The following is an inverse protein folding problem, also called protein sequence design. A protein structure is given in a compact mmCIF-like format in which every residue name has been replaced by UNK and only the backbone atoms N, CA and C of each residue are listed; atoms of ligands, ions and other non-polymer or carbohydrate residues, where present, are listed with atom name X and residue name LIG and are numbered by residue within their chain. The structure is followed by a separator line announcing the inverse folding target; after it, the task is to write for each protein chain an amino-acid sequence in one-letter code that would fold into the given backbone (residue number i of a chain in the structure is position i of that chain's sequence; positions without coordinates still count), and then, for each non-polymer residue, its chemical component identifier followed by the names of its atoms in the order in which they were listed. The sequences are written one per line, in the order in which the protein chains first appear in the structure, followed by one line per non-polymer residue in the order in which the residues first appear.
data_IF_475430082578
#
_entry.id   IF_475430082578
#
_cell.length_a   1.000
_cell.length_b   1.000
_cell.length_c   1.000
_cell.angle_alpha   90.00
_cell.angle_beta   90.00
_cell.angle_gamma   90.00
#
_symmetry.space_group_name_H-M   'P 1'
#
loop_
_entity.id
_entity.type
_entity.pdbx_description
1 polymer ?
#
# COMPACT_ATOMS: atom_id res chain seq x y z
N UNK A 1 50.50 28.17 13.15
CA UNK A 1 50.40 29.15 12.05
C UNK A 1 48.72 28.94 11.43
N UNK A 2 48.12 30.09 11.91
CA UNK A 2 46.69 30.24 11.52
C UNK A 2 46.09 30.48 10.36
N UNK A 3 45.15 30.07 9.14
CA UNK A 3 45.00 30.62 7.90
C UNK A 3 43.78 31.15 7.79
N UNK A 4 43.42 32.43 8.02
CA UNK A 4 42.55 32.64 7.79
C UNK A 4 42.06 33.21 6.57
N UNK A 5 40.72 32.80 6.09
CA UNK A 5 40.38 32.81 4.59
C UNK A 5 39.74 34.05 5.02
N UNK A 6 39.70 34.90 4.78
CA UNK A 6 38.06 35.90 4.28
C UNK A 6 37.24 35.52 2.84
N UNK A 7 36.25 35.29 2.85
CA UNK A 7 35.88 35.69 1.70
C UNK A 7 34.28 36.32 1.63
N UNK A 8 34.05 36.96 1.22
CA UNK A 8 33.29 38.47 1.12
C UNK A 8 31.92 37.68 1.74
N UNK A 9 30.73 39.12 1.61
CA UNK A 9 29.35 38.91 2.36
C UNK A 9 29.20 39.47 0.52
N UNK A 10 28.23 38.34 -0.12
CA UNK A 10 27.22 38.34 -0.87
C UNK A 10 25.78 39.18 -0.52
N UNK A 11 25.53 40.41 -0.48
CA UNK A 11 24.54 41.15 -0.37
C UNK A 11 23.15 40.13 -0.41
N UNK A 12 22.45 39.95 0.95
CA UNK A 12 20.92 39.98 1.03
C UNK A 12 20.14 41.58 0.24
N UNK A 13 20.20 41.20 -0.67
CA UNK A 13 19.26 42.10 -1.66
C UNK A 13 17.55 42.07 -0.07
N UNK A 14 17.69 43.32 0.17
CA UNK A 14 16.12 43.85 1.24
C UNK A 14 15.73 44.10 0.03
N UNK A 15 14.51 43.50 -0.66
CA UNK A 15 13.36 43.99 -1.27
C UNK A 15 12.58 45.09 -0.48
N UNK A 16 13.02 46.26 -0.42
CA UNK A 16 12.07 47.77 -0.08
C UNK A 16 10.93 47.68 -0.33
N UNK A 17 10.14 47.48 1.01
CA UNK A 17 8.46 47.16 1.03
C UNK A 17 8.27 48.15 1.23
N UNK A 18 8.25 49.60 0.49
CA UNK A 18 7.41 50.49 0.87
C UNK A 18 7.24 51.87 -0.41
N UNK A 19 6.85 51.05 -1.66
CA UNK A 19 6.80 51.94 -2.53
C UNK A 19 5.67 51.37 -3.59
N UNK A 20 4.90 50.78 -2.79
CA UNK A 20 3.92 49.61 -3.99
C UNK A 20 2.60 49.53 -3.37
N UNK A 21 2.07 51.08 -2.57
CA UNK A 21 0.80 51.47 -2.20
C UNK A 21 -0.27 51.95 -3.26
N UNK A 22 -0.01 52.33 -4.32
CA UNK A 22 -0.87 52.95 -5.59
C UNK A 22 -1.59 52.14 -6.68
N UNK A 23 -1.53 50.56 -6.29
CA UNK A 23 -2.35 49.95 -7.42
C UNK A 23 -3.07 48.87 -7.19
N UNK A 24 -4.47 48.89 -5.94
CA UNK A 24 -5.26 48.40 -5.65
C UNK A 24 -6.37 49.03 -5.85
N UNK A 25 -6.82 48.91 -6.23
CA UNK A 25 -8.69 48.82 -6.18
C UNK A 25 -9.44 48.50 -7.56
N UNK A 26 -8.76 47.12 -8.06
CA UNK A 26 -9.38 46.50 -9.34
C UNK A 26 -9.22 44.86 -9.08
N UNK A 27 -8.78 44.42 -8.41
CA UNK A 27 -8.10 42.78 -7.85
C UNK A 27 -8.73 41.66 -7.10
N UNK A 28 -9.67 42.91 -6.41
CA UNK A 28 -10.11 41.97 -5.14
C UNK A 28 -11.32 41.31 -5.17
N UNK A 29 -12.27 41.27 -6.27
CA UNK A 29 -13.34 40.85 -6.88
C UNK A 29 -13.23 39.87 -7.51
N UNK A 30 -12.32 39.02 -7.86
CA UNK A 30 -12.20 38.09 -8.30
C UNK A 30 -12.66 36.04 -8.09
N UNK A 31 -11.80 36.68 -6.25
CA UNK A 31 -11.73 35.28 -5.73
C UNK A 31 -13.41 34.83 -5.33
N UNK A 32 -14.28 35.55 -5.12
CA UNK A 32 -15.36 34.76 -4.62
C UNK A 32 -16.43 34.47 -5.48
N UNK A 33 -15.96 33.64 -6.30
CA UNK A 33 -16.92 32.25 -7.33
C UNK A 33 -16.12 31.56 -8.03
N UNK A 34 -15.56 31.01 -6.75
CA UNK A 34 -15.07 29.34 -6.88
C UNK A 34 -16.11 28.30 -5.93
N UNK A 35 -16.72 27.65 -6.78
CA UNK A 35 -17.40 26.44 -5.82
C UNK A 35 -16.56 25.97 -5.04
N UNK A 36 -17.37 25.11 -3.30
CA UNK A 36 -16.62 24.48 -2.60
C UNK A 36 -16.65 23.34 -3.33
N UNK A 37 -15.44 22.79 -3.86
CA UNK A 37 -15.01 21.18 -4.28
C UNK A 37 -15.25 20.14 -2.74
N UNK A 38 -16.65 20.18 -2.98
CA UNK A 38 -16.84 18.99 -1.96
C UNK A 38 -16.61 17.82 -2.20
N UNK A 39 -14.95 17.55 -1.91
CA UNK A 39 -14.90 15.50 -1.57
C UNK A 39 -15.57 14.76 -1.25
N UNK A 40 -15.76 14.42 -1.84
CA UNK A 40 -16.67 12.86 -1.91
C UNK A 40 -16.23 12.12 -0.58
N UNK A 41 -17.00 11.94 0.23
CA UNK A 41 -16.63 11.21 1.42
C UNK A 41 -15.83 10.02 0.57
N UNK A 42 -14.53 8.97 1.60
CA UNK A 42 -14.17 7.82 0.94
C UNK A 42 -15.14 6.81 1.13
N UNK A 43 -15.43 6.39 0.44
CA UNK A 43 -16.08 4.75 0.04
C UNK A 43 -15.66 4.07 1.37
N UNK A 44 -16.38 4.24 2.43
CA UNK A 44 -15.89 2.97 3.72
C UNK A 44 -16.42 1.61 3.39
N UNK A 45 -15.52 0.74 3.47
CA UNK A 45 -15.89 -0.34 3.61
C UNK A 45 -16.39 -0.82 4.25
N UNK A 46 -17.69 -1.69 5.15
CA UNK A 46 -18.42 -2.08 5.96
C UNK A 46 -16.70 -3.22 6.80
N UNK A 47 -16.41 -2.84 7.62
CA UNK A 47 -15.00 -3.78 8.23
C UNK A 47 -15.39 -4.83 8.46
N UNK A 48 -16.95 -5.61 7.86
CA UNK A 48 -17.29 -6.69 8.35
C UNK A 48 -17.46 -7.31 6.85
N UNK A 49 -17.25 -6.98 6.21
CA UNK A 49 -17.74 -7.24 4.18
C UNK A 49 -16.33 -7.34 4.03
N UNK A 50 -16.30 -8.28 3.21
CA UNK A 50 -14.55 -8.67 2.22
C UNK A 50 -14.62 -7.57 1.31
N UNK A 51 -13.39 -6.76 1.25
CA UNK A 51 -13.09 -5.98 0.25
C UNK A 51 -13.34 -6.38 -1.65
N UNK A 52 -13.78 -6.03 -2.35
CA UNK A 52 -14.33 -6.26 -3.70
C UNK A 52 -13.16 -6.34 -4.75
N UNK A 53 -12.97 -8.00 -5.73
CA UNK A 53 -11.97 -7.33 -5.94
C UNK A 53 -11.33 -7.02 -7.20
N UNK A 54 -12.59 -6.01 -7.38
CA UNK A 54 -12.09 -4.60 -8.10
C UNK A 54 -11.23 -3.48 -7.78
N UNK A 55 -11.21 -3.94 -6.85
CA UNK A 55 -10.54 -2.52 -5.34
C UNK A 55 -9.24 -3.49 -5.95
N UNK A 56 -8.61 -4.42 -5.63
CA UNK A 56 -7.51 -5.08 -5.48
C UNK A 56 -7.30 -4.88 -6.62
N UNK A 57 -7.65 -5.35 -8.01
CA UNK A 57 -7.26 -4.31 -9.26
C UNK A 57 -7.18 -3.10 -9.39
N UNK A 58 -7.97 -2.32 -9.10
CA UNK A 58 -7.69 -1.11 -8.82
C UNK A 58 -6.19 -0.47 -8.42
N UNK A 59 -6.06 -0.85 -7.05
CA UNK A 59 -4.85 -0.82 -6.62
C UNK A 59 -3.72 -1.43 -7.55
N UNK A 60 -4.12 -2.56 -7.58
CA UNK A 60 -2.84 -3.06 -9.26
C UNK A 60 -1.96 -2.28 -9.94
N UNK A 61 -3.19 -1.58 -10.85
CA UNK A 61 -2.94 -0.42 -11.54
C UNK A 61 -2.15 0.66 -11.26
N UNK A 62 -2.99 1.12 -10.30
CA UNK A 62 -2.37 2.69 -9.21
C UNK A 62 -0.85 2.33 -8.95
N UNK A 63 -0.56 0.88 -8.41
CA UNK A 63 0.94 0.83 -8.48
C UNK A 63 1.91 0.06 -9.31
N UNK A 64 1.59 -0.22 -9.93
CA UNK A 64 1.86 -0.65 -11.88
C UNK A 64 2.29 1.08 -12.63
N UNK A 65 1.33 2.30 -12.04
CA UNK A 65 1.39 3.78 -12.74
C UNK A 65 2.25 4.08 -11.95
N UNK A 66 2.38 3.88 -10.33
CA UNK A 66 3.53 5.00 -10.03
C UNK A 66 5.06 3.95 -10.09
N UNK A 67 5.20 2.58 -10.64
CA UNK A 67 6.45 2.27 -11.01
C UNK A 67 6.57 2.48 -12.58
N UNK A 68 5.76 2.75 -13.81
CA UNK A 68 5.75 3.84 -14.65
C UNK A 68 6.36 5.20 -14.60
N UNK A 69 5.99 5.65 -13.78
CA UNK A 69 5.47 6.99 -14.00
C UNK A 69 6.67 7.85 -13.70
N UNK A 70 6.80 7.59 -11.90
CA UNK A 70 7.80 7.10 -10.82
C UNK A 70 7.56 9.06 -10.58
N UNK A 71 6.22 9.81 -10.21
CA UNK A 71 5.85 10.73 -10.14
C UNK A 71 5.29 10.49 -8.72
N UNK A 72 5.40 11.67 -7.83
CA UNK A 72 4.71 12.00 -6.54
C UNK A 72 3.29 11.64 -6.49
N UNK A 73 2.27 12.10 -6.91
CA UNK A 73 1.39 11.71 -7.29
C UNK A 73 0.63 10.41 -7.29
N UNK A 74 1.21 10.20 -8.23
CA UNK A 74 0.84 8.21 -8.86
C UNK A 74 0.87 7.49 -7.82
N UNK A 75 2.09 7.79 -7.18
CA UNK A 75 3.01 6.90 -6.21
C UNK A 75 2.30 7.11 -4.91
N UNK A 76 1.50 8.42 -4.55
CA UNK A 76 1.10 8.87 -3.21
C UNK A 76 -0.84 7.78 -3.49
N UNK A 77 -1.12 7.84 -4.48
CA UNK A 77 -2.40 7.46 -5.04
C UNK A 77 -2.32 6.13 -4.63
N UNK A 78 -1.23 5.58 -5.22
CA UNK A 78 -1.20 4.11 -4.72
C UNK A 78 -1.19 3.69 -3.39
N UNK A 79 -0.48 4.68 -2.56
CA UNK A 79 -0.88 4.53 -1.01
C UNK A 79 -1.68 5.02 -0.17
N UNK A 80 -2.39 6.02 -0.88
CA UNK A 80 -3.81 6.35 -0.18
C UNK A 80 -4.60 5.35 -0.52
N UNK A 81 -4.95 4.44 -1.58
CA UNK A 81 -5.39 3.21 -1.47
C UNK A 81 -5.08 2.17 -0.70
N UNK A 82 -4.05 1.57 -0.78
CA UNK A 82 -3.26 0.69 0.13
C UNK A 82 -3.23 0.96 1.86
N UNK A 83 -3.32 2.15 2.49
CA UNK A 83 -3.34 2.51 3.70
C UNK A 83 -4.35 1.97 4.46
N UNK A 84 -6.04 2.04 3.70
CA UNK A 84 -7.21 2.18 4.68
C UNK A 84 -7.40 0.43 4.76
N UNK A 85 -6.62 -0.55 3.49
CA UNK A 85 -6.86 -1.96 3.69
C UNK A 85 -5.94 -2.35 4.62
N UNK A 86 -4.82 -2.14 5.39
CA UNK A 86 -3.97 -2.68 6.16
C UNK A 86 -4.67 -2.79 7.45
N UNK A 87 -5.85 -1.94 7.93
CA UNK A 87 -6.47 -2.03 9.28
C UNK A 87 -7.74 -3.11 9.09
N UNK A 88 -7.86 -3.64 7.83
CA UNK A 88 -9.11 -4.39 7.85
C UNK A 88 -9.48 -5.93 8.43
N UNK A 89 -9.90 -6.16 9.07
CA UNK A 89 -9.90 -7.01 9.76
C UNK A 89 -10.25 -8.65 8.59
N UNK A 90 -10.94 -8.74 7.97
CA UNK A 90 -11.50 -9.98 6.89
C UNK A 90 -10.02 -10.08 5.94
N UNK A 91 -9.33 -9.20 5.95
CA UNK A 91 -8.13 -9.42 5.02
C UNK A 91 -7.25 -10.48 5.94
N UNK A 92 -6.56 -11.65 4.91
CA UNK A 92 -5.82 -12.31 5.27
C UNK A 92 -3.98 -12.05 5.48
N UNK A 93 -3.59 -12.36 6.49
CA UNK A 93 -1.94 -11.71 6.74
C UNK A 93 -1.34 -11.55 5.72
N UNK A 94 -1.10 -12.46 4.76
CA UNK A 94 -0.32 -12.45 3.42
C UNK A 94 -0.71 -11.04 2.70
N UNK A 95 -2.26 -11.12 2.75
CA UNK A 95 -2.78 -9.85 1.54
C UNK A 95 -2.24 -8.68 2.36
N UNK A 96 -2.21 -8.53 3.77
CA UNK A 96 -1.57 -7.27 5.03
C UNK A 96 -0.26 -7.10 4.05
N UNK A 97 0.70 -8.24 4.32
CA UNK A 97 2.15 -7.92 3.82
C UNK A 97 2.67 -7.30 2.33
N UNK A 98 1.83 -7.94 1.52
CA UNK A 98 1.51 -6.99 0.36
C UNK A 98 1.11 -5.75 0.21
N UNK A 99 -0.09 -5.23 0.98
CA UNK A 99 -0.37 -4.11 0.81
C UNK A 99 0.60 -2.99 1.58
N UNK A 100 1.14 -3.86 2.99
CA UNK A 100 2.60 -2.92 3.32
C UNK A 100 3.74 -2.79 2.54
N UNK A 101 3.83 -3.64 1.61
CA UNK A 101 5.21 -3.84 0.72
C UNK A 101 5.00 -2.40 -0.35
N UNK A 102 3.32 -2.68 -1.08
CA UNK A 102 3.13 -1.62 -1.81
C UNK A 102 3.13 0.01 -1.23
N UNK A 103 2.62 0.17 0.23
CA UNK A 103 2.71 1.20 0.75
C UNK A 103 3.98 1.68 0.67
N UNK A 104 4.90 1.03 1.25
CA UNK A 104 6.35 1.45 1.48
C UNK A 104 6.98 1.63 0.31
N UNK A 105 7.55 0.94 -1.21
CA UNK A 105 7.85 1.08 -2.25
C UNK A 105 6.96 1.75 -2.99
N UNK A 106 5.68 2.04 -3.16
CA UNK A 106 5.59 3.51 -3.77
C UNK A 106 5.67 5.03 -3.54
N UNK A 107 6.98 4.95 -3.74
CA UNK A 107 7.78 6.37 -3.30
C UNK A 107 7.99 6.93 -4.48
N UNK A 108 8.61 8.07 -4.81
CA UNK A 108 8.55 8.58 -5.91
C UNK A 108 10.16 8.11 -5.37
N UNK A 109 11.46 7.86 -6.56
CA UNK A 109 12.90 8.90 -6.44
C UNK A 109 13.16 9.68 -7.55
N UNK A 110 14.87 9.97 -7.29
CA UNK A 110 15.26 11.03 -8.51
C UNK A 110 15.10 10.23 -9.53
N UNK A 111 15.83 9.37 -9.70
CA UNK A 111 15.51 8.58 -11.20
C UNK A 111 14.40 6.72 -11.13
N UNK A 112 14.10 6.83 -12.18
CA UNK A 112 12.71 5.66 -12.69
C UNK A 112 14.19 4.49 -12.99
N UNK A 113 14.68 3.92 -12.16
CA UNK A 113 15.24 2.28 -12.07
C UNK A 113 14.57 1.38 -12.44
N UNK A 114 15.19 0.21 -13.18
CA UNK A 114 14.92 -0.81 -13.14
C UNK A 114 14.96 -1.41 -11.87
N UNK A 115 15.55 -1.07 -10.90
CA UNK A 115 15.97 -1.67 -9.22
C UNK A 115 15.13 -1.21 -8.48
N UNK A 116 14.29 0.09 -8.82
CA UNK A 116 13.10 0.70 -8.16
C UNK A 116 12.41 0.39 -8.53
N UNK A 117 11.68 -0.05 -9.90
CA UNK A 117 10.29 -0.50 -10.81
C UNK A 117 10.34 -1.98 -10.46
N UNK A 118 11.15 -2.61 -10.41
CA UNK A 118 11.10 -3.99 -10.34
C UNK A 118 10.08 -4.77 -9.02
N UNK A 119 10.43 -4.27 -7.88
CA UNK A 119 9.83 -4.34 -6.60
C UNK A 119 8.48 -3.87 -6.62
N UNK A 120 8.21 -2.95 -7.31
CA UNK A 120 6.59 -2.27 -7.29
C UNK A 120 5.81 -2.99 -8.04
N UNK A 121 6.76 -3.51 -9.27
CA UNK A 121 5.94 -4.66 -10.12
C UNK A 121 5.63 -5.62 -9.69
N UNK A 122 6.48 -6.12 -9.12
CA UNK A 122 6.34 -7.32 -8.13
C UNK A 122 5.05 -7.51 -7.05
N UNK A 123 5.10 -6.33 -6.28
CA UNK A 123 4.22 -5.97 -5.11
C UNK A 123 2.94 -5.60 -5.95
N UNK A 124 2.79 -4.87 -6.96
CA UNK A 124 1.80 -5.16 -7.91
C UNK A 124 1.12 -6.24 -8.61
N UNK A 125 2.00 -7.23 -8.91
CA UNK A 125 1.36 -8.93 -9.37
C UNK A 125 0.76 -9.51 -8.36
N UNK A 126 1.31 -9.46 -7.61
CA UNK A 126 0.84 -10.38 -5.90
C UNK A 126 -0.47 -9.76 -5.52
N UNK A 127 -0.56 -8.55 -5.49
CA UNK A 127 -1.92 -7.95 -4.65
C UNK A 127 -2.96 -8.85 -4.92
N UNK A 128 -3.38 -9.01 -6.51
CA UNK A 128 -4.99 -9.77 -6.98
C UNK A 128 -4.77 -11.34 -6.54
N UNK A 129 -3.50 -11.56 -6.07
CA UNK A 129 -3.21 -12.91 -5.61
C UNK A 129 -3.27 -13.51 -3.96
N UNK A 130 -2.68 -12.47 -3.84
CA UNK A 130 -2.83 -12.68 -1.82
C UNK A 130 -4.05 -11.98 -1.58
N UNK A 131 -4.55 -11.14 -2.11
CA UNK A 131 -5.61 -10.52 -1.19
C UNK A 131 -7.31 -11.16 -1.67
N UNK A 132 -7.41 -12.65 -1.44
CA UNK A 132 -8.26 -13.38 -1.88
C UNK A 132 -9.24 -14.09 -0.33
N UNK A 133 -10.64 -13.92 -0.82
CA UNK A 133 -11.27 -14.53 0.52
C UNK A 133 -10.81 -16.21 0.60
N UNK A 134 -10.44 -16.04 2.02
CA UNK A 134 -9.78 -17.37 2.00
C UNK A 134 -10.95 -18.51 2.68
N UNK A 135 -11.42 -19.27 1.64
CA UNK A 135 -12.56 -20.31 1.85
C UNK A 135 -11.77 -21.08 3.27
N UNK A 136 -12.38 -21.32 4.12
CA UNK A 136 -11.83 -21.97 5.55
C UNK A 136 -12.86 -23.37 5.20
N UNK A 137 -11.90 -24.22 4.43
CA UNK A 137 -12.43 -25.39 4.52
C UNK A 137 -12.51 -25.99 6.27
N UNK A 138 -13.27 -26.02 7.25
CA UNK A 138 -13.52 -26.61 7.90
C UNK A 138 -12.09 -28.53 7.39
N UNK A 139 -11.40 -28.63 8.43
CA UNK A 139 -11.19 -30.03 8.22
C UNK A 139 -11.95 -30.36 9.32
N UNK A 140 -12.70 -31.72 8.35
CA UNK A 140 -13.41 -32.79 9.10
C UNK A 140 -12.47 -33.69 9.67
N UNK A 141 -12.37 -33.41 11.34
CA UNK A 141 -11.70 -34.40 12.14
C UNK A 141 -11.78 -35.49 11.44
N UNK A 142 -10.49 -35.96 11.64
CA UNK A 142 -9.67 -37.29 11.25
C UNK A 142 -10.90 -38.41 11.86
N UNK A 143 -11.09 -39.29 11.47
CA UNK A 143 -12.19 -40.67 11.60
C UNK A 143 -10.88 -41.01 12.89
N UNK A 144 -11.26 -41.92 14.15
CA UNK A 144 -10.71 -42.30 15.07
C UNK A 144 -10.02 -43.79 14.36
N UNK A 145 -8.94 -43.80 14.47
CA UNK A 145 -7.99 -44.44 14.22
C UNK A 145 -8.50 -46.02 14.43
N UNK A 146 -9.06 -46.92 13.56
CA UNK A 146 -9.03 -48.37 13.78
C UNK A 146 -8.19 -49.09 14.61
N UNK A 147 -8.79 -49.38 16.05
CA UNK A 147 -7.61 -50.22 16.73
C UNK A 147 -6.66 -51.22 16.36
N UNK A 148 -5.99 -51.49 16.45
CA UNK A 148 -5.11 -53.06 16.15
C UNK A 148 -5.89 -54.21 16.03
N UNK A 149 -5.68 -55.01 15.65
CA UNK A 149 -6.40 -55.90 15.72
C UNK A 149 -5.44 -57.17 16.36
N UNK A 150 -5.61 -57.47 17.51
CA UNK A 150 -4.92 -58.61 18.11
C UNK A 150 -5.07 -59.85 18.10
N UNK A 151 -4.72 -60.73 17.30
CA UNK A 151 -4.79 -62.31 17.41
C UNK A 151 -4.55 -63.15 18.46
N UNK A 152 -5.46 -63.16 18.99
CA UNK A 152 -5.53 -63.89 20.23
C UNK A 152 -4.81 -65.49 19.72
N UNK A 153 -4.06 -66.29 20.48
CA UNK A 153 -3.58 -67.31 20.05
C UNK A 153 -4.58 -68.79 19.97
N UNK A 154 -3.67 -70.21 19.72
CA UNK A 154 -4.06 -71.52 19.41
C UNK A 154 -3.35 -72.27 18.84
N UNK A 155 -3.12 -72.91 19.87
CA UNK A 155 -1.72 -74.29 20.08
C UNK A 155 -2.38 -75.31 19.55
N UNK A 156 -2.16 -76.39 18.94
CA UNK A 156 -1.96 -78.18 19.12
C UNK A 156 -1.54 -78.76 18.38
N UNK A 157 -0.70 -79.45 18.57
CA UNK A 157 -0.31 -81.20 18.23
C UNK A 157 0.86 -81.12 16.89
N UNK A 158 1.76 -82.10 16.69
CA UNK A 158 1.97 -83.02 17.60
C UNK A 158 2.21 -84.16 16.25
N UNK A 159 3.53 -84.91 16.29
CA UNK A 159 3.89 -86.30 15.47
C UNK A 159 3.98 -86.33 14.55
N UNK A 160 5.62 -86.88 13.44
CA UNK A 160 6.17 -87.99 14.50
C UNK A 160 6.97 -88.15 13.55
#
# INVERSE_FOLDING_TARGET
MTIALRVGPMALTRLDWSSRAWFLPLAALACALAPPLQAAPPATIPPDVFPPPSLFRSLQLTTLACGRDNSAERCAEARRQADPLLDHPRLPARCKDVLWSIRNLAVEAEANSLARRDPIDQAAAEVTLACRPVLRIKPESKPPAAAPIVPEGGATGGGG
#
